data_IF_051866592812
#
_entry.id   IF_051866592812
#
_cell.length_a   1.000
_cell.length_b   1.000
_cell.length_c   1.000
_cell.angle_alpha   90.00
_cell.angle_beta   90.00
_cell.angle_gamma   90.00
#
_symmetry.space_group_name_H-M   'P 1'
#
loop_
_entity.id
_entity.type
_entity.pdbx_description
1 polymer ?
#
# COMPACT_ATOMS: atom_id res chain seq x y z
N UNK A 1 -3.91 -0.42 1.26
CA UNK A 1 -2.45 -1.06 0.41
C UNK A 1 -2.58 -2.78 0.69
N UNK A 2 -2.00 -3.28 0.03
CA UNK A 2 -1.94 -4.49 -0.36
C UNK A 2 -1.47 -5.14 1.09
N UNK A 3 -1.81 -6.47 1.41
CA UNK A 3 -1.21 -7.29 2.40
C UNK A 3 0.45 -7.60 1.64
N UNK A 4 1.05 -7.35 1.09
CA UNK A 4 2.40 -6.75 0.51
C UNK A 4 2.89 -5.68 -0.13
N UNK A 5 3.33 -4.32 0.31
CA UNK A 5 3.62 -3.10 -0.48
C UNK A 5 5.18 -3.05 0.05
N UNK A 6 5.98 -2.64 -0.95
CA UNK A 6 7.01 -1.24 -1.04
C UNK A 6 6.70 -0.19 -0.12
N UNK A 7 6.99 0.03 0.88
CA UNK A 7 7.24 1.46 1.41
C UNK A 7 8.55 2.45 1.68
N UNK A 8 8.33 3.47 0.98
CA UNK A 8 9.24 4.32 0.75
C UNK A 8 9.21 5.32 1.93
N UNK A 9 10.60 5.46 2.05
CA UNK A 9 10.44 6.44 3.37
C UNK A 9 11.53 7.55 3.77
N UNK A 10 11.40 8.27 4.87
CA UNK A 10 12.10 8.85 5.31
C UNK A 10 12.07 9.02 6.67
N UNK A 11 13.02 9.02 7.65
CA UNK A 11 13.33 8.88 8.84
C UNK A 11 14.04 9.75 10.02
N UNK A 12 14.00 10.55 10.90
CA UNK A 12 14.97 11.40 11.33
C UNK A 12 14.42 11.24 12.89
N UNK A 13 15.47 11.24 13.43
CA UNK A 13 15.83 10.65 15.27
C UNK A 13 16.27 11.88 15.77
N UNK A 14 15.19 13.21 16.42
CA UNK A 14 15.74 14.00 16.76
C UNK A 14 16.54 15.08 15.85
N UNK A 15 16.48 14.89 14.89
CA UNK A 15 17.40 16.08 13.86
C UNK A 15 16.10 17.02 13.06
N UNK A 16 15.85 16.68 11.94
CA UNK A 16 14.97 17.77 11.10
C UNK A 16 13.57 17.01 11.62
N UNK A 17 12.54 17.86 11.27
CA UNK A 17 11.01 18.07 11.73
C UNK A 17 10.45 18.93 10.55
N UNK A 18 8.81 19.12 10.88
CA UNK A 18 8.14 19.49 10.30
C UNK A 18 8.60 20.60 9.51
N UNK A 19 9.52 21.27 9.68
CA UNK A 19 10.24 22.87 8.91
C UNK A 19 10.84 22.18 7.99
N UNK A 20 11.47 21.30 7.55
CA UNK A 20 12.29 20.77 7.31
C UNK A 20 11.93 19.93 6.27
N UNK A 21 10.71 18.40 6.61
CA UNK A 21 10.35 17.35 5.97
C UNK A 21 8.79 17.87 4.78
N UNK A 22 9.00 19.09 5.61
CA UNK A 22 6.86 19.24 4.73
C UNK A 22 7.78 20.22 3.52
N UNK A 23 8.51 20.65 3.51
CA UNK A 23 8.70 21.30 1.59
C UNK A 23 9.39 20.42 1.33
N UNK A 24 10.75 19.29 1.79
CA UNK A 24 10.94 18.57 1.23
C UNK A 24 10.31 17.61 0.50
N UNK A 25 9.05 17.19 0.90
CA UNK A 25 8.31 16.16 0.59
C UNK A 25 7.06 16.70 -0.86
N UNK A 26 7.04 18.15 -0.44
CA UNK A 26 6.43 19.07 -1.95
C UNK A 26 7.44 18.87 -2.85
N UNK A 27 8.21 19.41 -2.69
CA UNK A 27 9.74 19.36 -3.62
C UNK A 27 10.00 18.16 -4.44
N UNK A 28 9.66 16.49 -3.34
CA UNK A 28 10.30 15.62 -4.29
C UNK A 28 8.73 15.13 -5.40
N UNK A 29 7.45 15.36 -4.59
CA UNK A 29 6.38 15.02 -5.31
C UNK A 29 6.30 15.96 -6.75
N UNK A 30 6.37 17.67 -6.70
CA UNK A 30 6.00 18.34 -7.40
C UNK A 30 7.26 18.25 -8.51
N UNK A 31 8.56 18.36 -7.92
CA UNK A 31 9.75 18.67 -9.18
C UNK A 31 10.26 17.27 -9.45
N UNK A 32 10.26 16.15 -8.82
CA UNK A 32 11.29 15.14 -9.24
C UNK A 32 10.15 14.09 -10.08
N UNK A 33 8.70 13.71 -9.20
CA UNK A 33 8.44 12.81 -9.53
C UNK A 33 7.26 13.87 -10.47
N UNK A 34 7.22 15.23 -10.63
CA UNK A 34 6.69 15.50 -11.64
C UNK A 34 4.98 15.64 -11.79
N UNK A 35 4.23 15.24 -10.27
CA UNK A 35 2.99 15.47 -10.42
C UNK A 35 2.47 16.58 -9.99
N UNK A 36 1.69 17.14 -10.93
CA UNK A 36 0.58 18.45 -10.96
C UNK A 36 0.39 19.26 -9.55
N UNK A 37 0.81 20.00 -9.42
CA UNK A 37 0.45 20.43 -8.12
C UNK A 37 -0.99 20.78 -7.81
N UNK A 38 -1.98 21.30 -9.31
CA UNK A 38 -3.10 21.75 -9.15
C UNK A 38 -4.08 20.40 -8.84
N UNK A 39 -3.62 19.00 -8.52
CA UNK A 39 -4.15 17.89 -8.64
C UNK A 39 -3.43 17.00 -6.97
N UNK A 40 -3.15 18.14 -6.67
CA UNK A 40 -2.48 17.74 -5.00
C UNK A 40 -3.61 18.47 -3.59
N UNK A 41 -3.60 17.84 -2.84
CA UNK A 41 -4.50 18.24 -1.65
C UNK A 41 -3.87 17.48 -0.50
N UNK A 42 -3.65 18.31 0.25
CA UNK A 42 -2.99 17.99 1.96
C UNK A 42 -4.45 18.01 3.04
N UNK A 43 -3.24 16.86 4.05
CA UNK A 43 -4.38 16.84 5.03
C UNK A 43 -3.35 17.29 6.25
N UNK A 44 -4.11 17.24 7.27
CA UNK A 44 -3.48 17.75 8.43
C UNK A 44 -4.62 17.51 9.64
N UNK A 45 -3.53 17.00 10.95
CA UNK A 45 -4.19 17.25 12.29
C UNK A 45 -4.78 18.32 12.30
N UNK A 46 -6.39 18.65 12.59
CA UNK A 46 -7.16 19.67 12.98
C UNK A 46 -6.25 20.72 13.97
N UNK A 47 -5.72 20.16 15.00
CA UNK A 47 -5.25 21.43 16.10
C UNK A 47 -3.20 21.19 15.58
N UNK A 48 -3.33 20.91 14.55
CA UNK A 48 -1.53 20.81 13.93
C UNK A 48 -1.48 22.51 13.32
N UNK A 49 -1.42 23.47 13.73
CA UNK A 49 -1.41 25.05 13.14
C UNK A 49 -0.18 25.10 12.70
N UNK A 50 0.79 24.54 13.09
CA UNK A 50 2.69 24.45 12.62
C UNK A 50 1.97 24.01 11.57
N UNK A 51 2.21 22.10 11.10
CA UNK A 51 1.93 22.19 9.67
C UNK A 51 0.99 23.32 8.51
N UNK A 52 -0.17 23.30 9.34
CA UNK A 52 -0.72 24.51 8.52
C UNK A 52 0.12 25.65 7.95
N UNK A 53 0.92 25.99 8.75
CA UNK A 53 1.55 27.52 8.47
C UNK A 53 2.45 27.36 7.88
N UNK A 54 3.30 25.77 7.93
CA UNK A 54 4.32 25.07 6.95
C UNK A 54 3.81 25.15 5.41
N UNK A 55 2.82 24.70 5.52
CA UNK A 55 2.09 24.11 4.44
C UNK A 55 1.49 25.57 3.45
N UNK A 56 0.94 26.35 4.53
CA UNK A 56 0.42 27.74 3.29
C UNK A 56 1.61 28.71 3.51
N UNK A 57 2.52 28.81 4.26
CA UNK A 57 3.07 30.04 4.11
C UNK A 57 4.63 30.25 3.41
N UNK A 58 4.73 28.56 4.06
CA UNK A 58 6.32 28.59 3.30
C UNK A 58 6.21 27.65 2.09
N UNK A 59 5.49 26.67 1.67
CA UNK A 59 5.01 26.03 0.64
C UNK A 59 4.38 26.73 -0.35
N UNK A 60 3.30 27.62 0.41
CA UNK A 60 2.42 28.19 -0.62
C UNK A 60 1.35 27.64 -0.95
N UNK A 61 0.57 26.77 -0.49
CA UNK A 61 -0.42 26.30 -0.54
C UNK A 61 -1.93 27.56 -0.65
N UNK A 62 -2.35 27.35 -1.11
CA UNK A 62 -3.83 28.08 -1.12
C UNK A 62 -4.18 27.37 0.35
N UNK A 63 -5.59 27.71 1.44
CA UNK A 63 -5.70 27.27 2.94
C UNK A 63 -6.90 26.44 2.19
N UNK A 64 -7.99 26.71 1.53
CA UNK A 64 -8.74 25.32 1.02
C UNK A 64 -8.41 24.20 0.20
N UNK A 65 -7.05 24.13 -0.32
CA UNK A 65 -6.39 23.05 -0.09
C UNK A 65 -5.17 22.29 0.89
N UNK A 66 -5.33 22.79 1.91
CA UNK A 66 -5.39 21.86 2.87
C UNK A 66 -6.41 21.69 4.24
N UNK A 67 -6.55 20.49 4.31
CA UNK A 67 -8.03 19.88 4.87
C UNK A 67 -7.50 19.68 6.08
N UNK A 68 -8.18 19.88 7.31
CA UNK A 68 -8.33 19.23 8.85
C UNK A 68 -9.10 17.96 9.17
N UNK A 69 -8.51 16.79 9.56
CA UNK A 69 -8.88 15.97 10.06
C UNK A 69 -8.08 15.33 11.37
N UNK A 70 -9.83 15.38 12.12
CA UNK A 70 -9.03 14.74 13.46
C UNK A 70 -8.74 13.17 13.32
N UNK A 71 -8.55 12.29 12.48
CA UNK A 71 -8.34 11.51 12.19
C UNK A 71 -6.51 11.43 11.83
N UNK A 72 -6.13 12.28 11.08
CA UNK A 72 -4.37 12.48 11.08
C UNK A 72 -3.74 12.69 12.05
N UNK A 73 -3.85 11.64 12.82
CA UNK A 73 -2.75 11.60 14.27
C UNK A 73 -2.58 9.76 14.18
N UNK A 74 -0.99 9.68 14.53
CA UNK A 74 -0.98 8.28 14.35
C UNK A 74 -0.12 7.58 15.65
N UNK A 75 -1.28 6.99 16.33
CA UNK A 75 -0.83 5.98 17.45
C UNK A 75 -1.14 4.40 17.14
N UNK A 76 0.01 3.65 18.03
CA UNK A 76 -0.50 2.34 17.91
C UNK A 76 -0.49 1.52 19.49
N UNK A 77 -1.81 2.69 20.03
CA UNK A 77 -1.46 1.64 21.72
C UNK A 77 -0.71 2.90 22.46
N UNK A 78 0.10 2.74 23.49
CA UNK A 78 0.93 3.28 23.96
C UNK A 78 2.36 3.01 23.32
N UNK A 79 2.92 4.15 23.97
CA UNK A 79 4.42 4.65 22.58
C UNK A 79 4.65 6.03 22.07
N UNK A 80 5.20 5.98 21.63
CA UNK A 80 5.69 7.51 20.66
C UNK A 80 4.00 7.18 19.35
N UNK A 81 4.08 8.58 19.53
CA UNK A 81 2.70 8.93 18.48
C UNK A 81 2.63 10.88 18.40
N UNK A 82 1.92 11.12 17.28
CA UNK A 82 2.29 12.72 16.77
C UNK A 82 1.00 12.49 15.79
N UNK A 83 0.50 13.90 15.70
CA UNK A 83 -0.37 14.16 14.36
C UNK A 83 0.57 13.66 13.03
N UNK A 84 -0.10 13.45 12.03
CA UNK A 84 0.65 13.63 10.68
C UNK A 84 -0.43 14.20 9.71
N UNK A 85 0.64 14.82 8.46
CA UNK A 85 0.08 15.28 7.22
C UNK A 85 0.51 14.34 6.40
N UNK A 86 -0.92 14.28 5.34
CA UNK A 86 -0.92 13.70 4.04
C UNK A 86 -0.71 13.95 3.45
N UNK A 87 -0.59 13.84 2.09
CA UNK A 87 -0.44 14.34 0.77
C UNK A 87 -1.35 13.36 0.00
N UNK A 88 -2.49 13.83 -0.97
CA UNK A 88 -3.73 13.43 -1.82
C UNK A 88 -3.41 13.82 -3.14
N UNK A 89 -3.55 12.96 -4.32
CA UNK A 89 -3.64 12.95 -5.10
C UNK A 89 -5.25 13.01 -6.00
N UNK A 90 -5.92 14.00 -6.85
CA UNK A 90 -7.10 14.01 -6.97
C UNK A 90 -6.97 13.31 -7.93
N UNK A 91 -7.68 12.16 -8.15
CA UNK A 91 -7.74 11.49 -9.42
C UNK A 91 -9.00 11.45 -10.32
N UNK A 92 -10.07 12.33 -10.28
CA UNK A 92 -11.05 13.02 -10.97
C UNK A 92 -12.45 12.86 -10.58
N UNK A 93 -13.38 13.57 -10.77
CA UNK A 93 -14.65 13.49 -10.33
C UNK A 93 -15.38 12.30 -10.64
N UNK A 94 -15.16 11.37 -12.04
CA UNK A 94 -15.35 10.26 -12.69
C UNK A 94 -14.92 9.15 -11.63
N UNK A 95 -14.05 9.56 -10.88
CA UNK A 95 -13.64 8.41 -9.82
C UNK A 95 -14.27 8.47 -7.96
N UNK A 96 -14.61 9.65 -8.08
CA UNK A 96 -15.42 9.40 -6.57
C UNK A 96 -17.02 9.71 -6.60
N UNK A 97 -17.27 9.85 -5.16
CA UNK A 97 -18.95 8.91 -5.07
C UNK A 97 -19.87 10.03 -5.61
N UNK A 98 -19.86 10.67 -6.69
CA UNK A 98 -20.59 11.48 -7.47
C UNK A 98 -21.70 12.78 -6.17
N UNK A 99 -21.07 12.77 -5.08
CA UNK A 99 -22.14 13.68 -4.27
C UNK A 99 -21.24 14.89 -4.01
N UNK A 100 -22.13 16.00 -4.23
CA UNK A 100 -21.88 17.50 -4.08
C UNK A 100 -20.64 17.64 -2.92
N UNK A 101 -21.28 16.36 -1.81
CA UNK A 101 -20.24 17.22 -0.84
C UNK A 101 -18.95 15.85 -0.54
N UNK A 102 -18.22 15.82 -1.83
CA UNK A 102 -17.31 14.95 -2.00
C UNK A 102 -16.03 15.80 -2.16
N UNK A 103 -15.02 15.68 -1.30
CA UNK A 103 -14.16 16.59 -1.01
C UNK A 103 -12.93 14.93 -0.25
N UNK A 104 -11.45 15.57 0.26
CA UNK A 104 -10.61 14.81 0.91
C UNK A 104 -11.10 14.19 1.89
N UNK A 105 -11.16 13.12 2.58
CA UNK A 105 -11.45 12.79 3.72
C UNK A 105 -12.61 11.67 3.22
N UNK A 106 -13.77 11.62 2.30
CA UNK A 106 -14.33 11.07 1.62
C UNK A 106 -13.68 9.28 1.32
N UNK A 107 -14.96 8.81 1.84
CA UNK A 107 -14.13 7.28 1.50
C UNK A 107 -14.26 6.44 0.05
N UNK A 108 -14.48 7.12 -0.80
CA UNK A 108 -14.18 6.84 -2.60
C UNK A 108 -13.25 7.09 -3.09
N UNK A 109 -13.20 6.20 -3.89
CA UNK A 109 -11.79 6.80 -4.66
C UNK A 109 -11.14 7.39 -5.15
N UNK A 110 -11.88 8.87 -4.90
CA UNK A 110 -10.94 9.85 -5.70
C UNK A 110 -9.99 10.67 -5.40
N UNK A 111 -9.77 10.63 -4.14
CA UNK A 111 -8.10 11.30 -3.40
C UNK A 111 -7.71 9.77 -3.39
N UNK A 112 -6.45 9.67 -3.46
CA UNK A 112 -5.70 8.93 -3.43
C UNK A 112 -4.44 9.30 -2.70
N UNK A 113 -4.48 9.22 -1.11
CA UNK A 113 -3.13 9.05 -0.41
C UNK A 113 -1.91 8.89 -0.82
N UNK A 114 -0.66 9.09 -1.50
CA UNK A 114 0.75 8.89 -1.73
C UNK A 114 1.98 8.86 -0.83
N UNK A 115 1.66 9.72 0.24
CA UNK A 115 2.44 9.88 1.34
C UNK A 115 1.88 10.60 2.39
N UNK A 116 2.43 9.85 3.95
CA UNK A 116 1.96 10.20 4.76
C UNK A 116 3.46 9.98 5.70
N UNK A 117 3.28 11.97 5.77
CA UNK A 117 4.20 12.08 7.25
C UNK A 117 3.47 12.37 8.77
N UNK A 118 4.50 11.35 9.21
CA UNK A 118 4.06 11.04 10.89
C UNK A 118 5.44 11.98 12.08
N UNK A 119 4.49 12.92 12.60
CA UNK A 119 5.21 13.52 13.60
C UNK A 119 5.27 13.40 14.85
N UNK A 120 6.13 12.49 15.02
CA UNK A 120 6.23 11.69 16.40
C UNK A 120 6.49 12.77 17.16
N UNK A 121 5.89 13.19 18.16
CA UNK A 121 6.20 14.43 19.00
C UNK A 121 6.00 14.21 20.67
N UNK A 122 5.06 13.10 20.68
CA UNK A 122 4.10 12.56 21.71
C UNK A 122 4.65 10.97 22.16
N UNK A 123 4.70 11.13 23.34
CA UNK A 123 4.59 9.92 23.74
C UNK A 123 3.24 9.02 24.52
N UNK A 124 2.33 8.17 23.75
CA UNK A 124 1.30 7.92 25.16
C UNK A 124 1.83 7.12 25.71
N UNK A 125 1.26 7.34 27.19
CA UNK A 125 1.25 6.92 28.57
C UNK A 125 0.16 5.23 28.51
N UNK A 126 0.49 4.27 29.21
CA UNK A 126 -0.06 3.54 29.70
C UNK A 126 -2.01 4.02 30.15
N UNK A 127 -1.68 5.09 31.12
CA UNK A 127 -3.27 5.61 31.27
C UNK A 127 -3.45 7.04 30.32
N UNK A 128 -3.21 6.55 29.08
CA UNK A 128 -3.94 7.17 27.86
C UNK A 128 -3.79 8.45 27.77
N UNK A 129 -2.68 9.05 28.84
CA UNK A 129 -2.58 10.83 28.89
C UNK A 129 -1.04 10.47 27.79
N UNK A 130 -0.94 11.73 27.10
CA UNK A 130 0.37 12.17 26.63
C UNK A 130 1.13 13.21 26.82
N UNK A 131 2.56 12.73 26.61
CA UNK A 131 3.91 13.52 27.13
C UNK A 131 4.36 14.18 25.91
N UNK A 132 4.93 15.32 26.12
CA UNK A 132 5.77 15.30 24.98
C UNK A 132 6.94 14.96 24.58
N UNK A 133 7.94 14.59 23.69
CA UNK A 133 9.06 13.37 24.09
C UNK A 133 10.11 14.80 23.97
N UNK A 134 11.48 14.23 24.30
CA UNK A 134 12.73 14.82 24.68
C UNK A 134 12.89 15.22 23.01
N UNK A 135 12.84 14.18 22.21
CA UNK A 135 13.68 14.42 20.87
C UNK A 135 12.07 13.58 20.25
N UNK A 136 12.21 15.13 19.08
CA UNK A 136 10.86 14.50 18.01
C UNK A 136 11.36 13.96 16.81
N UNK A 137 10.69 12.94 16.32
CA UNK A 137 11.22 12.30 14.91
C UNK A 137 10.47 12.50 14.23
N UNK A 138 10.30 12.04 12.74
CA UNK A 138 9.64 11.76 12.05
C UNK A 138 9.51 10.44 10.98
N UNK A 139 8.74 9.83 11.17
CA UNK A 139 8.45 8.58 10.17
C UNK A 139 7.65 9.32 9.18
N UNK A 140 7.83 8.58 7.90
CA UNK A 140 7.03 8.80 6.39
C UNK A 140 6.84 7.72 5.73
N UNK A 141 5.75 7.24 5.43
CA UNK A 141 5.81 6.19 4.19
C UNK A 141 4.87 6.65 2.94
N UNK A 142 5.47 6.36 1.70
CA UNK A 142 5.28 6.42 0.55
C UNK A 142 4.96 4.87 -0.18
N UNK A 143 3.73 4.56 -0.62
CA UNK A 143 3.75 3.28 -1.39
C UNK A 143 3.99 3.22 -2.33
N UNK A 144 4.78 2.50 -3.12
CA UNK A 144 5.39 2.61 -3.86
C UNK A 144 4.56 2.19 -5.51
N UNK A 145 3.54 0.77 -4.85
CA UNK A 145 2.43 0.60 -5.87
C UNK A 145 1.55 2.26 -6.37
N UNK A 146 1.09 2.54 -4.91
CA UNK A 146 0.47 3.54 -5.40
C UNK A 146 1.44 5.28 -6.24
N UNK A 147 2.26 5.47 -6.00
CA UNK A 147 3.08 6.39 -6.33
C UNK A 147 2.80 5.47 -8.13
N UNK A 148 3.25 5.09 -8.45
CA UNK A 148 3.29 4.06 -9.57
C UNK A 148 2.71 3.91 -10.51
N UNK A 149 1.13 3.61 -9.93
CA UNK A 149 0.09 4.02 -10.48
C UNK A 149 -0.38 5.07 -10.92
N UNK A 150 -0.16 6.15 -10.11
CA UNK A 150 0.01 7.76 -10.48
C UNK A 150 0.82 7.78 -11.57
N UNK A 151 2.11 7.79 -11.81
CA UNK A 151 2.86 7.87 -12.73
C UNK A 151 2.96 7.74 -14.18
N UNK A 152 2.72 5.85 -13.78
CA UNK A 152 2.20 5.14 -15.07
C UNK A 152 0.90 5.52 -15.94
N UNK A 153 0.00 6.66 -14.80
CA UNK A 153 -1.56 6.75 -15.96
C UNK A 153 -2.18 5.71 -15.65
N UNK A 154 -1.97 4.94 -14.40
CA UNK A 154 -3.11 3.55 -14.62
C UNK A 154 -4.33 3.69 -13.41
N UNK A 155 -5.25 2.96 -13.80
CA UNK A 155 -6.35 3.01 -13.15
C UNK A 155 -6.38 2.52 -11.76
N UNK A 156 -5.21 1.44 -11.78
CA UNK A 156 -5.04 1.60 -10.30
C UNK A 156 -3.62 0.99 -10.17
N UNK A 157 -3.36 -0.17 -8.82
CA UNK A 157 -1.82 -0.51 -8.51
C UNK A 157 -1.95 -1.59 -9.33
N UNK A 158 -3.20 -2.52 -9.67
CA UNK A 158 -3.17 -3.48 -10.54
C UNK A 158 -3.17 -3.84 -11.90
N UNK A 159 -2.78 -2.43 -12.27
CA UNK A 159 -2.36 -2.26 -13.78
C UNK A 159 -1.03 -1.94 -13.98
N UNK A 160 -0.69 -1.78 -13.32
CA UNK A 160 0.80 -0.96 -13.25
C UNK A 160 2.10 -2.25 -13.39
N UNK A 161 3.39 -2.00 -13.88
CA UNK A 161 4.13 -3.21 -13.94
C UNK A 161 4.34 -4.11 -13.17
N UNK A 162 4.06 -2.75 -11.84
CA UNK A 162 4.28 -4.10 -10.48
C UNK A 162 3.40 -5.22 -10.35
N UNK A 163 2.31 -5.22 -10.56
CA UNK A 163 1.24 -6.64 -10.55
C UNK A 163 0.88 -7.21 -11.72
N UNK A 164 1.00 -6.69 -12.71
CA UNK A 164 0.02 -6.92 -13.56
C UNK A 164 0.27 -8.26 -14.55
N UNK A 165 1.73 -8.07 -14.85
CA UNK A 165 2.64 -9.18 -15.34
C UNK A 165 1.74 -10.61 -14.60
N UNK A 166 1.51 -10.78 -13.32
CA UNK A 166 1.03 -12.26 -12.62
C UNK A 166 -0.51 -12.20 -12.65
N UNK A 167 -1.14 -10.96 -13.35
CA UNK A 167 -2.70 -11.43 -13.86
C UNK A 167 -2.34 -11.63 -15.02
N UNK A 168 -1.45 -11.27 -15.90
CA UNK A 168 -1.71 -11.71 -17.45
C UNK A 168 -1.13 -13.55 -17.05
N UNK A 169 -0.62 -13.98 -16.38
CA UNK A 169 -0.49 -15.31 -16.42
C UNK A 169 -1.61 -15.84 -15.48
N UNK A 170 -1.90 -15.34 -14.55
CA UNK A 170 -3.55 -15.90 -14.21
C UNK A 170 -4.76 -16.03 -14.99
N UNK A 171 -4.44 -15.14 -15.89
CA UNK A 171 -5.81 -14.90 -17.49
C UNK A 171 -5.52 -15.92 -18.19
N UNK A 172 -3.95 -16.21 -18.85
CA UNK A 172 -3.71 -17.07 -19.50
C UNK A 172 -4.14 -18.49 -19.31
N UNK A 173 -3.63 -19.17 -18.11
CA UNK A 173 -3.93 -20.30 -17.25
C UNK A 173 -5.64 -20.54 -17.29
N UNK A 174 -6.12 -19.75 -16.70
CA UNK A 174 -7.88 -19.23 -16.94
C UNK A 174 -8.10 -19.58 -17.86
N UNK A 175 -7.63 -18.90 -19.18
CA UNK A 175 -8.10 -18.83 -20.23
C UNK A 175 -9.24 -18.04 -20.45
N UNK A 176 -9.27 -16.60 -19.62
CA UNK A 176 -10.17 -15.56 -19.93
C UNK A 176 -9.12 -14.64 -19.95
N UNK A 177 -9.88 -13.10 -20.07
CA UNK A 177 -9.47 -11.67 -20.48
C UNK A 177 -9.56 -10.84 -19.31
N UNK A 178 -8.43 -10.57 -19.00
CA UNK A 178 -9.30 -8.93 -18.03
C UNK A 178 -9.51 -7.58 -18.97
N UNK A 179 -10.24 -7.34 -17.74
CA UNK A 179 -11.28 -6.04 -18.73
C UNK A 179 -12.24 -6.40 -19.56
N UNK A 180 -12.85 -7.79 -19.29
CA UNK A 180 -14.12 -7.49 -19.63
C UNK A 180 -15.29 -7.87 -18.75
N UNK A 181 -14.78 -8.84 -17.87
CA UNK A 181 -15.90 -9.01 -16.86
C UNK A 181 -16.09 -8.84 -15.15
N UNK A 182 -16.32 -8.29 -14.59
CA UNK A 182 -16.25 -7.82 -13.25
C UNK A 182 -15.79 -8.90 -12.04
N UNK A 183 -16.07 -9.80 -12.42
CA UNK A 183 -16.20 -10.93 -11.31
C UNK A 183 -14.80 -11.78 -12.05
N UNK A 184 -14.73 -11.76 -12.64
CA UNK A 184 -13.48 -12.53 -13.63
C UNK A 184 -12.14 -11.35 -12.95
N UNK A 185 -12.36 -10.18 -13.34
CA UNK A 185 -11.08 -8.92 -12.70
C UNK A 185 -10.74 -9.41 -11.23
N UNK A 186 -12.37 -9.09 -10.47
CA UNK A 186 -11.76 -9.35 -9.12
C UNK A 186 -11.29 -10.35 -8.60
N UNK A 187 -11.70 -11.87 -9.22
CA UNK A 187 -10.50 -12.67 -8.97
C UNK A 187 -8.77 -13.08 -9.32
N UNK A 188 -8.56 -12.33 -10.84
CA UNK A 188 -7.62 -12.35 -10.89
C UNK A 188 -6.19 -11.32 -10.21
N UNK A 189 -7.17 -9.91 -9.91
CA UNK A 189 -6.45 -9.34 -8.80
C UNK A 189 -6.05 -9.43 -8.00
N UNK A 190 -7.10 -10.16 -7.20
CA UNK A 190 -6.69 -11.34 -5.84
C UNK A 190 -6.04 -12.01 -5.64
N UNK A 191 -5.68 -13.08 -6.93
CA UNK A 191 -4.61 -14.43 -7.35
C UNK A 191 -3.24 -13.20 -7.89
N UNK A 192 -3.50 -12.27 -7.89
CA UNK A 192 -2.16 -11.54 -8.17
C UNK A 192 -1.60 -11.16 -7.04
N UNK A 193 -2.27 -10.27 -6.42
CA UNK A 193 -2.15 -9.80 -4.78
C UNK A 193 -1.43 -11.07 -4.10
N UNK A 194 -2.42 -11.94 -3.98
CA UNK A 194 -1.56 -12.65 -3.15
C UNK A 194 -0.61 -13.63 -3.52
N UNK A 195 -0.37 -14.06 -4.96
CA UNK A 195 0.94 -14.55 -4.91
C UNK A 195 1.75 -13.72 -4.99
N UNK A 196 2.20 -12.33 -5.15
CA UNK A 196 2.59 -11.62 -4.73
C UNK A 196 3.30 -11.63 -3.27
N UNK A 197 2.02 -11.77 -2.37
CA UNK A 197 2.26 -11.52 -0.94
C UNK A 197 2.62 -12.89 -0.19
N UNK A 198 2.30 -13.99 -1.10
CA UNK A 198 3.07 -15.23 -0.15
C UNK A 198 4.28 -15.80 -0.77
N UNK A 199 4.58 -15.09 -2.14
CA UNK A 199 6.09 -15.15 -2.55
C UNK A 199 7.39 -14.65 -1.15
N UNK A 200 6.95 -13.36 -0.59
CA UNK A 200 7.69 -12.74 -0.27
C UNK A 200 7.51 -13.41 1.49
N UNK A 201 6.57 -13.33 1.52
CA UNK A 201 6.11 -13.82 3.27
C UNK A 201 6.81 -15.61 3.51
N UNK A 202 6.77 -16.62 2.38
CA UNK A 202 7.50 -17.75 2.55
C UNK A 202 9.37 -17.27 2.48
N UNK A 203 9.72 -16.48 1.72
CA UNK A 203 10.76 -16.23 1.35
C UNK A 203 11.23 -15.58 2.53
N UNK A 204 10.88 -15.11 3.53
CA UNK A 204 11.23 -14.37 4.98
C UNK A 204 11.32 -15.49 6.27
N UNK A 205 10.81 -16.70 5.81
CA UNK A 205 10.50 -17.80 6.76
C UNK A 205 9.44 -18.00 7.25
N UNK A 206 8.35 -17.41 6.84
CA UNK A 206 6.55 -17.76 7.07
C UNK A 206 6.45 -19.28 6.33
N UNK A 207 5.79 -20.33 7.24
CA UNK A 207 5.25 -21.62 6.90
C UNK A 207 3.63 -21.45 7.16
N UNK A 208 2.81 -22.00 6.64
CA UNK A 208 1.21 -22.26 6.51
C UNK A 208 1.35 -23.09 7.77
N UNK A 209 0.14 -22.47 8.95
CA UNK A 209 -0.02 -23.02 10.11
C UNK A 209 -1.36 -22.82 10.35
N UNK A 210 -1.69 -22.98 11.80
CA UNK A 210 -3.34 -22.80 11.69
C UNK A 210 -3.26 -21.65 13.16
N UNK A 211 -2.00 -20.87 13.51
CA UNK A 211 -2.04 -19.71 14.40
C UNK A 211 -1.18 -18.68 13.91
N UNK A 212 -0.88 -17.56 14.53
CA UNK A 212 -0.07 -16.59 14.03
C UNK A 212 0.26 -15.72 12.54
N UNK A 213 1.09 -15.51 12.08
CA UNK A 213 1.34 -15.27 10.98
C UNK A 213 0.99 -16.82 9.46
N UNK A 214 1.74 -17.64 10.23
CA UNK A 214 1.35 -18.63 9.52
C UNK A 214 0.02 -18.78 9.12
N UNK A 215 -0.93 -18.79 10.00
CA UNK A 215 -2.18 -18.54 9.39
C UNK A 215 -2.89 -17.64 8.28
N UNK A 216 -2.50 -16.53 8.59
CA UNK A 216 -2.37 -15.43 7.46
C UNK A 216 -2.10 -16.22 6.23
N UNK A 217 -1.09 -16.53 6.27
CA UNK A 217 -0.21 -17.15 5.04
C UNK A 217 -1.38 -18.20 4.20
N UNK A 218 -1.98 -18.61 4.93
CA UNK A 218 -2.51 -19.93 4.74
C UNK A 218 -3.97 -19.46 4.52
N UNK A 219 -4.26 -18.56 4.56
CA UNK A 219 -5.58 -18.09 4.58
C UNK A 219 -5.44 -17.43 2.70
N UNK A 220 -4.58 -16.27 2.69
CA UNK A 220 -4.23 -15.96 1.56
C UNK A 220 -4.36 -17.41 0.32
N UNK A 221 -3.21 -17.94 0.57
CA UNK A 221 -2.94 -19.28 -0.24
C UNK A 221 -4.22 -19.58 -0.47
N UNK A 222 -5.01 -19.95 0.07
CA UNK A 222 -6.08 -20.85 0.21
C UNK A 222 -7.20 -19.99 -0.80
N UNK A 223 -7.21 -18.81 -0.08
CA UNK A 223 -7.94 -17.39 -0.80
C UNK A 223 -7.53 -17.54 -2.32
N UNK A 224 -6.54 -17.44 -2.59
CA UNK A 224 -6.39 -17.39 -4.26
C UNK A 224 -6.22 -18.52 -4.93
N UNK A 225 -6.32 -19.94 -4.71
CA UNK A 225 -6.54 -21.06 -4.93
C UNK A 225 -8.46 -21.13 -4.86
N UNK A 226 -9.35 -20.59 -4.58
CA UNK A 226 -10.81 -20.34 -4.41
C UNK A 226 -11.10 -19.66 -5.54
N UNK A 227 -10.42 -18.57 -5.67
CA UNK A 227 -10.44 -17.57 -7.00
C UNK A 227 -10.41 -17.82 -7.85
N UNK A 228 -8.86 -18.95 -8.02
CA UNK A 228 -9.05 -19.59 -9.81
C UNK A 228 -9.66 -20.88 -9.65
N UNK A 229 -10.64 -21.85 -8.89
CA UNK A 229 -11.75 -22.15 -9.40
C UNK A 229 -12.84 -21.01 -10.07
N UNK A 230 -12.92 -20.21 -9.13
CA UNK A 230 -14.12 -19.14 -9.85
C UNK A 230 -13.79 -18.80 -10.79
N UNK A 231 -12.75 -18.55 -11.80
CA UNK A 231 -12.66 -18.63 -12.91
C UNK A 231 -12.31 -19.63 -13.54
N UNK A 232 -12.54 -20.96 -13.13
CA UNK A 232 -12.12 -22.09 -13.97
C UNK A 232 -11.19 -22.67 -14.34
N UNK A 233 -9.97 -22.18 -13.11
CA UNK A 233 -8.55 -23.04 -12.70
C UNK A 233 -8.75 -24.24 -11.90
N UNK A 234 -8.92 -25.20 -12.43
CA UNK A 234 -9.23 -26.62 -11.84
C UNK A 234 -7.81 -27.67 -11.78
N UNK A 235 -6.88 -26.91 -11.86
CA UNK A 235 -5.43 -27.52 -11.63
C UNK A 235 -4.85 -26.68 -10.89
N UNK A 236 -3.45 -27.33 -10.16
CA UNK A 236 -2.57 -26.17 -9.74
C UNK A 236 -1.88 -25.19 -10.50
N UNK A 237 -1.82 -24.19 -10.10
CA UNK A 237 -1.36 -23.18 -10.92
C UNK A 237 -0.40 -22.28 -10.12
N UNK A 238 -0.11 -22.26 -8.87
CA UNK A 238 0.06 -20.71 -7.83
C UNK A 238 2.05 -20.72 -7.97
N UNK A 239 2.71 -21.92 -8.47
CA UNK A 239 3.52 -22.70 -8.30
C UNK A 239 4.74 -21.35 -9.59
N UNK A 240 3.82 -21.69 -10.75
CA UNK A 240 3.67 -20.78 -12.18
C UNK A 240 3.81 -19.18 -11.35
N UNK A 241 2.84 -19.21 -10.80
CA UNK A 241 3.06 -17.67 -10.01
C UNK A 241 3.52 -16.95 -9.56
N UNK A 242 4.62 -18.08 -8.88
CA UNK A 242 6.04 -17.68 -7.95
C UNK A 242 6.69 -17.27 -9.28
N UNK A 243 6.72 -18.11 -10.22
CA UNK A 243 7.87 -17.89 -11.06
C UNK A 243 7.60 -16.47 -11.60
N UNK A 244 6.70 -16.10 -11.51
CA UNK A 244 6.48 -14.79 -12.55
C UNK A 244 6.80 -13.67 -11.58
N UNK A 245 6.41 -13.86 -10.19
CA UNK A 245 6.74 -13.02 -9.23
C UNK A 245 8.26 -12.51 -9.14
N UNK A 246 8.91 -13.68 -9.04
CA UNK A 246 10.90 -13.83 -8.91
C UNK A 246 11.30 -13.36 -10.06
N UNK A 247 10.84 -13.48 -11.28
CA UNK A 247 11.25 -13.08 -12.51
C UNK A 247 10.80 -11.12 -12.53
N UNK A 248 9.66 -10.68 -12.23
CA UNK A 248 9.47 -9.24 -11.60
C UNK A 248 10.76 -8.28 -10.70
N UNK A 249 10.70 -9.61 -9.56
CA UNK A 249 11.43 -8.97 -8.25
C UNK A 249 12.73 -9.59 -8.17
N UNK A 250 13.40 -10.69 -8.36
CA UNK A 250 14.56 -11.11 -8.31
C UNK A 250 15.88 -10.68 -8.44
N UNK A 251 15.77 -9.67 -9.16
CA UNK A 251 16.78 -8.52 -9.40
C UNK A 251 16.91 -7.89 -8.02
N UNK A 252 15.70 -7.28 -7.33
CA UNK A 252 16.07 -5.92 -5.98
C UNK A 252 16.16 -7.15 -4.87
N UNK A 253 15.48 -8.23 -5.10
CA UNK A 253 15.46 -9.30 -3.67
C UNK A 253 15.84 -10.69 -4.46
N UNK A 254 17.31 -10.63 -4.70
CA UNK A 254 18.10 -11.77 -4.55
C UNK A 254 17.96 -13.23 -3.92
N UNK A 255 17.47 -13.23 -2.65
CA UNK A 255 16.73 -14.22 -1.76
C UNK A 255 15.50 -14.92 -2.68
N UNK A 256 14.69 -14.05 -3.07
CA UNK A 256 13.66 -14.49 -3.80
C UNK A 256 14.42 -15.87 -5.18
N UNK A 257 15.19 -15.67 -4.96
CA UNK A 257 15.49 -16.58 -6.78
C UNK A 257 16.50 -17.57 -6.17
N UNK A 258 17.08 -17.26 -5.14
CA UNK A 258 17.54 -18.28 -4.25
C UNK A 258 16.78 -19.26 -3.55
N UNK A 259 15.82 -19.50 -3.17
CA UNK A 259 14.88 -19.97 -2.53
C UNK A 259 13.51 -20.48 -3.25
N UNK A 260 13.49 -20.23 -4.60
CA UNK A 260 12.55 -20.24 -5.71
C UNK A 260 12.15 -21.76 -5.47
N UNK A 261 12.72 -22.87 -5.57
CA UNK A 261 11.86 -24.27 -5.08
C UNK A 261 11.47 -24.56 -3.97
N UNK A 262 12.37 -23.89 -3.08
CA UNK A 262 12.09 -23.60 -1.16
C UNK A 262 10.01 -23.39 -1.27
N UNK A 263 9.83 -22.11 -2.13
CA UNK A 263 9.05 -21.35 -1.72
C UNK A 263 7.63 -21.85 -2.70
N UNK A 264 8.31 -22.57 -3.77
CA UNK A 264 7.40 -23.28 -4.67
C UNK A 264 6.67 -24.90 -4.10
N UNK A 265 8.00 -25.10 -3.13
CA UNK A 265 7.22 -26.42 -2.61
C UNK A 265 6.72 -25.89 -1.47
N UNK A 266 7.20 -25.41 -0.89
CA UNK A 266 5.61 -24.73 -0.17
C UNK A 266 4.28 -24.77 -0.21
N UNK A 267 4.27 -23.84 -1.16
CA UNK A 267 2.95 -23.40 -2.07
C UNK A 267 2.57 -24.77 -2.48
N UNK A 268 3.27 -25.52 -3.16
CA UNK A 268 2.57 -26.78 -3.93
C UNK A 268 1.87 -27.79 -2.82
N UNK A 269 2.28 -27.91 -1.78
CA UNK A 269 2.12 -28.78 -0.66
C UNK A 269 0.79 -28.12 0.12
N UNK A 270 0.31 -26.92 0.22
CA UNK A 270 -0.57 -26.32 0.80
C UNK A 270 -1.66 -26.37 -0.82
N UNK A 271 -1.10 -25.92 -1.82
CA UNK A 271 -2.06 -25.87 -2.88
C UNK A 271 -2.98 -27.56 -2.47
N UNK A 272 -1.98 -28.33 -2.42
CA UNK A 272 -2.52 -29.84 -2.75
C UNK A 272 -3.45 -30.04 -1.77
N UNK A 273 -3.15 -29.85 -0.52
CA UNK A 273 -3.54 -30.02 0.49
C UNK A 273 -5.41 -29.56 0.30
N UNK A 274 -5.16 -28.13 0.06
CA UNK A 274 -6.47 -27.66 0.23
C UNK A 274 -7.39 -27.96 -1.06
N UNK A 275 -6.71 -28.51 -1.97
CA UNK A 275 -7.59 -28.81 -3.16
C UNK A 275 -8.10 -30.21 -3.07
N UNK A 276 -7.63 -30.84 -2.15
CA UNK A 276 -8.30 -32.07 -1.44
C UNK A 276 -9.67 -31.67 -0.77
N UNK A 277 -9.53 -30.93 -0.30
CA UNK A 277 -10.88 -30.68 0.72
C UNK A 277 -12.00 -29.89 -0.28
N UNK A 278 -11.82 -29.41 -1.32
CA UNK A 278 -12.48 -28.76 -2.07
C UNK A 278 -13.65 -29.91 -3.33
#
# INVERSE_FOLDING_TARGET
>A
HHPYFEMLGNFSFGDYFKKEIIPWSWEFVTKELGIPADKLWITIHTEDDEAFDIWHNVVGLPEERIVRLEENFWEIGSGPCGPCSEIHVDLGEERGCGKPTCAVGCDCDRFLEIWNLVFTQYNQNEDGTYTPLANKNIDTGAGLERLASVLQGKPSNFETDLIFPIIEYASEVAAVEYGRERKTDISLKVIADHARSMTFMIADGILPSNEGRGYVLRRILRRAVRHGRLIGIDKMFLAGAVDVVIEMYGHVYPNLVEKREYIQKVIEMEETSFLRTL
#
